data_IF_461107704197
#
_entry.id   IF_461107704197
#
_cell.length_a   1.000
_cell.length_b   1.000
_cell.length_c   1.000
_cell.angle_alpha   90.00
_cell.angle_beta   90.00
_cell.angle_gamma   90.00
#
_symmetry.space_group_name_H-M   'P 1'
#
loop_
_entity.id
_entity.type
_entity.pdbx_description
1 polymer ?
#
# COMPACT_ATOMS: atom_id res chain seq x y z
N UNK A 1 6.65 -6.23 -19.55
CA UNK A 1 5.30 -5.83 -19.68
C UNK A 1 4.13 -6.09 -18.78
N UNK A 2 3.58 -4.45 -18.29
CA UNK A 2 2.70 -4.71 -17.23
C UNK A 2 1.19 -5.50 -17.60
N UNK A 3 0.70 -6.07 -17.42
CA UNK A 3 -0.74 -6.94 -17.73
C UNK A 3 -1.83 -5.78 -17.67
N UNK A 4 -2.15 -5.12 -17.65
CA UNK A 4 -2.79 -4.17 -18.27
C UNK A 4 -4.74 -4.96 -18.16
N UNK A 5 -5.40 -5.96 -18.24
CA UNK A 5 -6.51 -6.44 -17.87
C UNK A 5 -6.24 -6.62 -16.39
N UNK A 6 -5.04 -7.28 -15.62
CA UNK A 6 -5.10 -7.25 -14.38
C UNK A 6 -4.94 -5.84 -13.40
N UNK A 7 -4.56 -4.92 -14.17
CA UNK A 7 -4.89 -3.78 -13.79
C UNK A 7 -6.11 -3.31 -13.80
N UNK A 8 -6.82 -2.96 -14.54
CA UNK A 8 -8.14 -3.16 -14.70
C UNK A 8 -8.63 -3.88 -13.84
N UNK A 9 -8.82 -5.07 -13.40
CA UNK A 9 -9.67 -6.00 -12.83
C UNK A 9 -9.71 -5.31 -11.63
N UNK A 10 -8.00 -4.97 -10.95
CA UNK A 10 -7.35 -4.02 -9.53
C UNK A 10 -8.41 -2.91 -9.32
N UNK A 11 -7.94 -2.26 -10.42
CA UNK A 11 -9.11 -0.58 -10.28
C UNK A 11 -10.62 -0.97 -10.06
N UNK A 12 -11.37 -2.05 -10.37
CA UNK A 12 -12.15 -2.42 -10.79
C UNK A 12 -12.65 -2.60 -9.39
N UNK A 13 -12.10 -3.53 -8.39
CA UNK A 13 -12.52 -4.00 -7.49
C UNK A 13 -12.18 -2.69 -6.37
N UNK A 14 -11.28 -1.91 -6.68
CA UNK A 14 -10.50 -0.90 -5.82
C UNK A 14 -12.44 0.28 -5.43
N UNK A 15 -12.57 0.24 -6.85
CA UNK A 15 -14.26 1.06 -7.07
C UNK A 15 -14.79 0.62 -6.58
N UNK A 16 -15.26 -1.17 -6.77
CA UNK A 16 -16.37 -1.79 -5.61
C UNK A 16 -16.36 -1.84 -4.69
N UNK A 17 -14.96 -1.29 -3.43
CA UNK A 17 -14.82 -1.61 -2.18
C UNK A 17 -15.17 -0.39 -1.69
N UNK A 18 -15.56 0.80 -2.31
CA UNK A 18 -14.99 2.65 -2.14
C UNK A 18 -16.94 2.68 -2.21
N UNK A 19 -17.01 2.31 -3.15
CA UNK A 19 -18.73 2.09 -3.58
C UNK A 19 -19.57 1.14 -2.12
N UNK A 20 -19.02 -0.07 -2.31
CA UNK A 20 -19.87 -0.62 -1.15
C UNK A 20 -19.74 -0.03 0.02
N UNK A 21 -18.31 0.42 0.52
CA UNK A 21 -18.13 0.94 1.85
C UNK A 21 -18.73 2.19 2.50
N UNK A 22 -19.43 2.74 1.28
CA UNK A 22 -19.67 4.47 1.36
C UNK A 22 -18.15 5.36 1.50
N UNK A 23 -17.19 5.26 1.30
CA UNK A 23 -16.43 5.55 1.68
C UNK A 23 -16.18 6.42 0.92
N UNK A 24 -16.40 8.07 1.21
CA UNK A 24 -16.29 9.53 0.54
C UNK A 24 -14.50 9.72 0.74
N UNK A 25 -14.29 9.68 -1.10
CA UNK A 25 -12.92 9.76 -1.83
C UNK A 25 -13.33 11.45 -1.63
N UNK A 26 -12.61 11.93 -0.26
CA UNK A 26 -12.74 13.31 -0.17
C UNK A 26 -11.18 14.19 -1.45
N UNK A 27 -11.76 14.72 -2.41
CA UNK A 27 -11.04 15.21 -3.73
C UNK A 27 -10.89 16.73 -2.91
N UNK A 28 -9.49 16.89 -2.70
CA UNK A 28 -9.02 18.26 -2.41
C UNK A 28 -9.78 18.95 -1.23
N UNK A 29 -10.17 18.45 0.04
CA UNK A 29 -10.87 19.01 0.83
C UNK A 29 -12.09 19.60 0.56
N UNK A 30 -12.77 19.39 -0.09
CA UNK A 30 -14.39 19.71 -0.95
C UNK A 30 -14.99 18.18 -0.57
N UNK A 31 -16.26 18.01 0.33
CA UNK A 31 -16.78 16.97 0.40
C UNK A 31 -17.94 16.85 -0.52
N UNK A 32 -17.65 17.23 -1.97
CA UNK A 32 -18.19 16.79 -3.52
C UNK A 32 -18.21 14.84 -3.41
N UNK A 33 -19.86 14.73 -3.96
CA UNK A 33 -20.02 13.41 -4.38
C UNK A 33 -19.12 13.15 -5.81
N UNK A 34 -18.37 12.24 -5.51
CA UNK A 34 -17.76 11.95 -6.95
C UNK A 34 -18.04 11.67 -8.24
N UNK A 35 -18.44 11.66 -9.60
CA UNK A 35 -18.42 11.12 -10.14
C UNK A 35 -17.87 9.70 -10.37
N UNK A 36 -18.84 8.62 -10.94
CA UNK A 36 -18.44 6.98 -11.23
C UNK A 36 -17.19 7.04 -12.12
N UNK A 37 -16.84 7.98 -12.96
CA UNK A 37 -15.97 7.93 -13.74
C UNK A 37 -14.44 8.74 -13.06
N UNK A 38 -14.99 9.79 -12.08
CA UNK A 38 -14.08 10.41 -11.43
C UNK A 38 -13.13 9.10 -10.11
N UNK A 39 -13.89 8.59 -9.32
CA UNK A 39 -13.94 7.65 -8.60
C UNK A 39 -12.85 6.76 -9.47
N UNK A 40 -13.32 6.10 -10.56
CA UNK A 40 -12.80 4.48 -11.03
C UNK A 40 -11.15 5.34 -11.66
N UNK A 41 -11.30 6.79 -12.01
CA UNK A 41 -9.84 7.24 -12.51
C UNK A 41 -9.00 7.16 -11.29
N UNK A 42 -9.14 7.51 -10.21
CA UNK A 42 -8.50 7.71 -8.66
C UNK A 42 -8.17 6.05 -8.78
N UNK A 43 -9.08 4.77 -8.77
CA UNK A 43 -9.01 3.69 -8.40
C UNK A 43 -7.55 3.37 -9.48
N UNK A 44 -8.07 3.65 -11.04
CA UNK A 44 -7.04 3.37 -12.07
C UNK A 44 -5.63 3.68 -11.41
N UNK A 45 -5.39 5.27 -11.23
CA UNK A 45 -4.55 5.57 -10.27
C UNK A 45 -3.91 4.85 -9.83
N UNK A 46 -4.55 4.48 -8.62
CA UNK A 46 -3.90 3.56 -7.65
C UNK A 46 -3.73 2.36 -7.74
N UNK A 47 -4.15 1.90 -8.72
CA UNK A 47 -3.83 -0.16 -9.28
C UNK A 47 -2.30 0.53 -9.91
N UNK A 48 -2.65 1.19 -11.18
CA UNK A 48 -0.89 1.29 -11.49
C UNK A 48 0.12 1.67 -10.63
N UNK A 49 0.40 2.66 -9.34
CA UNK A 49 0.76 2.88 -8.15
C UNK A 49 1.15 1.39 -7.71
N UNK A 50 0.22 0.17 -7.41
CA UNK A 50 0.42 -0.60 -6.51
C UNK A 50 1.38 -1.20 -7.63
N UNK A 51 1.08 -2.14 -9.02
CA UNK A 51 1.32 -2.80 -9.65
C UNK A 51 3.02 -1.96 -10.00
N UNK A 52 3.34 -0.73 -9.97
CA UNK A 52 4.71 -0.41 -9.94
C UNK A 52 5.41 -0.52 -8.97
N UNK A 53 5.03 -0.50 -7.33
CA UNK A 53 5.40 -0.53 -6.42
C UNK A 53 5.61 -2.05 -6.37
N UNK A 54 5.12 -2.99 -6.24
CA UNK A 54 5.63 -4.42 -6.64
C UNK A 54 6.79 -4.92 -7.78
N UNK A 55 6.54 -4.12 -9.11
CA UNK A 55 7.99 -4.42 -9.77
C UNK A 55 8.92 -3.55 -9.28
N UNK A 56 9.21 -2.35 -8.52
CA UNK A 56 9.96 -2.15 -8.25
C UNK A 56 10.67 -2.94 -7.09
N UNK A 57 9.65 -3.29 -5.99
CA UNK A 57 10.36 -4.66 -5.35
C UNK A 57 10.88 -5.45 -5.61
N UNK A 58 10.07 -6.16 -6.48
CA UNK A 58 10.41 -7.34 -7.50
C UNK A 58 12.08 -7.48 -7.89
N UNK A 59 12.46 -5.90 -8.42
CA UNK A 59 13.72 -5.87 -8.71
C UNK A 59 15.01 -5.80 -7.37
N UNK A 60 14.07 -5.48 -6.76
CA UNK A 60 15.42 -6.02 -5.26
C UNK A 60 15.86 -7.45 -5.40
N UNK A 61 17.22 -7.59 -5.35
CA UNK A 61 17.15 -8.98 -4.98
C UNK A 61 16.96 -9.35 -3.69
N UNK A 62 16.62 -11.31 -3.68
CA UNK A 62 16.00 -11.39 -2.91
C UNK A 62 16.81 -11.50 -1.41
N UNK A 63 17.88 -11.62 -1.84
CA UNK A 63 18.63 -11.06 -0.31
C UNK A 63 18.48 -9.94 0.24
N UNK A 64 18.83 -8.73 -0.17
CA UNK A 64 18.36 -7.73 0.25
C UNK A 64 17.39 -7.47 0.65
N UNK A 65 16.30 -7.87 0.21
CA UNK A 65 14.79 -8.01 0.75
C UNK A 65 14.60 -8.87 1.68
N UNK A 66 15.55 -9.62 1.82
CA UNK A 66 15.11 -10.86 3.31
C UNK A 66 16.22 -9.87 4.51
N UNK A 67 16.85 -9.62 4.53
CA UNK A 67 17.87 -8.41 4.59
C UNK A 67 17.02 -7.17 5.31
N UNK A 68 16.20 -6.48 4.46
CA UNK A 68 15.04 -5.21 5.18
C UNK A 68 13.99 -6.00 5.64
N UNK A 69 13.89 -6.87 5.64
CA UNK A 69 12.71 -7.42 6.43
C UNK A 69 13.25 -8.29 7.87
N UNK A 70 14.45 -8.77 8.10
CA UNK A 70 15.28 -8.98 9.00
C UNK A 70 15.34 -7.52 10.07
N UNK A 71 15.90 -6.69 8.88
CA UNK A 71 15.88 -5.29 9.83
C UNK A 71 14.30 -4.59 10.79
N UNK A 72 13.38 -4.34 9.75
CA UNK A 72 12.43 -4.04 10.01
C UNK A 72 11.64 -4.79 11.54
N UNK A 73 11.80 -6.51 11.23
CA UNK A 73 11.64 -6.98 12.61
C UNK A 73 12.22 -6.44 13.94
N UNK A 74 13.85 -6.13 13.60
CA UNK A 74 14.24 -5.79 15.09
C UNK A 74 14.16 -4.27 15.50
N UNK A 75 13.61 -3.94 14.32
CA UNK A 75 13.00 -2.39 14.77
C UNK A 75 11.95 -2.25 15.26
N UNK A 76 10.92 -3.05 14.75
CA UNK A 76 9.64 -3.48 15.71
C UNK A 76 9.88 -3.85 17.25
N UNK A 77 10.58 -4.83 17.10
CA UNK A 77 11.55 -5.28 18.72
C UNK A 77 12.36 -4.13 19.40
N UNK A 78 12.66 -3.72 18.42
CA UNK A 78 13.45 -2.23 19.80
C UNK A 78 12.46 -1.14 19.74
N UNK A 79 11.11 -0.98 19.34
CA UNK A 79 10.10 -0.07 19.36
C UNK A 79 9.84 -0.01 21.21
N UNK A 80 10.11 -1.34 21.69
CA UNK A 80 9.42 -1.39 23.14
C UNK A 80 10.54 -0.38 24.33
N UNK A 81 12.07 0.25 23.18
CA UNK A 81 12.55 0.16 24.09
C UNK A 81 12.78 1.89 23.74
N UNK A 82 11.75 2.32 22.88
CA UNK A 82 12.04 4.19 22.47
C UNK A 82 10.97 4.84 23.46
N UNK A 83 11.00 6.47 23.84
CA UNK A 83 10.41 6.60 25.02
C UNK A 83 8.89 6.72 24.53
N UNK A 84 8.20 7.43 25.49
CA UNK A 84 6.77 7.52 25.43
C UNK A 84 6.04 8.72 24.08
N UNK A 85 7.59 9.48 23.66
CA UNK A 85 6.93 10.79 22.74
C UNK A 85 7.27 10.08 21.46
N UNK A 86 7.51 8.54 21.23
CA UNK A 86 7.66 8.34 20.38
C UNK A 86 6.98 8.00 19.71
N UNK A 87 5.99 8.06 18.21
CA UNK A 87 4.95 7.15 17.99
C UNK A 87 5.01 5.50 17.59
N UNK A 88 5.12 5.17 18.71
CA UNK A 88 5.58 3.11 18.55
C UNK A 88 3.96 2.67 17.84
N UNK A 89 2.76 3.29 17.75
CA UNK A 89 1.84 2.60 17.33
C UNK A 89 2.03 2.84 15.49
N UNK A 90 2.10 4.01 15.42
CA UNK A 90 2.32 4.31 13.87
C UNK A 90 3.32 3.62 13.20
N UNK A 91 4.73 3.84 14.08
CA UNK A 91 5.95 2.91 13.62
C UNK A 91 5.71 1.75 13.01
N UNK A 92 5.20 0.96 14.33
CA UNK A 92 5.44 -0.68 14.10
C UNK A 92 3.82 -0.90 13.01
N UNK A 93 2.91 -0.09 12.44
CA UNK A 93 2.36 -0.47 11.78
C UNK A 93 2.92 -0.05 10.59
N UNK A 94 3.53 0.98 10.44
CA UNK A 94 4.20 1.28 9.01
C UNK A 94 5.59 -0.21 8.78
N UNK A 95 6.13 -0.45 9.89
CA UNK A 95 7.23 -1.74 9.65
C UNK A 95 6.57 -2.99 9.25
N UNK A 96 5.04 -3.08 9.86
CA UNK A 96 4.32 -4.53 9.69
C UNK A 96 4.15 -4.31 7.80
N UNK A 97 3.40 -2.84 8.09
CA UNK A 97 2.98 -2.52 6.46
C UNK A 97 4.05 -2.90 5.17
N UNK A 98 5.28 -2.44 5.26
CA UNK A 98 6.31 -2.85 4.59
C UNK A 98 6.66 -4.05 4.18
N UNK A 99 6.96 -4.99 5.57
CA UNK A 99 6.97 -6.42 5.86
C UNK A 99 6.14 -7.29 5.12
N UNK A 100 4.93 -6.55 4.90
CA UNK A 100 3.96 -7.55 4.53
C UNK A 100 4.03 -7.23 2.19
N UNK A 101 4.56 -5.81 2.48
CA UNK A 101 5.06 -5.36 0.47
C UNK A 101 6.07 -6.55 0.50
N UNK A 102 7.28 -6.88 1.10
CA UNK A 102 8.36 -7.33 0.98
C UNK A 102 7.77 -8.44 0.72
N UNK A 103 7.09 -9.48 1.71
CA UNK A 103 6.87 -10.78 1.33
C UNK A 103 5.96 -10.82 0.35
N UNK A 104 5.13 -10.38 -0.02
CA UNK A 104 4.12 -10.33 -1.14
C UNK A 104 4.64 -10.24 -2.61
N UNK A 105 5.79 -9.74 -2.39
CA UNK A 105 6.77 -10.13 -3.67
C UNK A 105 7.62 -11.17 -4.28
N UNK A 106 7.58 -12.14 -2.60
CA UNK A 106 9.10 -13.30 -2.53
C UNK A 106 7.82 -14.40 -3.17
N UNK A 107 6.77 -14.52 -2.59
CA UNK A 107 6.13 -15.48 -3.13
C UNK A 107 5.56 -15.57 -4.60
#
# INVERSE_FOLDING_TARGET
MFNRRNIMFRAWELRNTVHNGRRWLYCNGVSRELTNGEIFSTCLRQAWAEVRRAAQIASIPAADRQAEIVSLKNEIAALSLKSFRYDIGQTERACRARIAELEAVAA
#
